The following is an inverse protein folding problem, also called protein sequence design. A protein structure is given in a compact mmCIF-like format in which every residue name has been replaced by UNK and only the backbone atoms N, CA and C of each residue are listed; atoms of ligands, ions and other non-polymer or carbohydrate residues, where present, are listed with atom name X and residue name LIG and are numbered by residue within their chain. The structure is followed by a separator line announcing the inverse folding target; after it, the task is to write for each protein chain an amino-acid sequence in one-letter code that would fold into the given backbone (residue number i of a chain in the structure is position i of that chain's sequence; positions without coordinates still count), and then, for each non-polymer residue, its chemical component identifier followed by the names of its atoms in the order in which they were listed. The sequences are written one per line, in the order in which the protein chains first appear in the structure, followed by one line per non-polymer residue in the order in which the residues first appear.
data_IF_111183029860
#
_entry.id   IF_111183029860
#
_cell.length_a   1.000
_cell.length_b   1.000
_cell.length_c   1.000
_cell.angle_alpha   90.00
_cell.angle_beta   90.00
_cell.angle_gamma   90.00
#
_symmetry.space_group_name_H-M   'P 1'
#
loop_
_entity.id
_entity.type
_entity.pdbx_description
1 polymer ?
#
# COMPACT_ATOMS: atom_id res chain seq x y z
N UNK A 1 -31.74 -18.49 25.03
CA UNK A 1 -31.60 -18.14 23.55
C UNK A 1 -30.92 -18.73 22.51
N UNK A 2 -31.77 -19.87 21.53
CA UNK A 2 -31.16 -20.83 20.60
C UNK A 2 -29.87 -20.40 20.09
N UNK A 3 -28.46 -20.53 20.05
CA UNK A 3 -27.56 -19.79 19.01
C UNK A 3 -28.61 -19.92 17.40
N UNK A 4 -28.29 -19.05 17.02
CA UNK A 4 -28.44 -18.66 15.25
C UNK A 4 -27.57 -18.81 14.95
N UNK A 5 -27.57 -20.01 13.45
CA UNK A 5 -26.45 -19.39 12.25
C UNK A 5 -26.81 -18.50 11.39
N UNK A 6 -25.83 -17.78 11.37
CA UNK A 6 -25.35 -16.60 10.80
C UNK A 6 -24.26 -17.09 9.31
N UNK A 7 -24.78 -17.14 8.08
CA UNK A 7 -23.62 -17.14 7.49
C UNK A 7 -23.31 -15.92 7.28
N UNK A 8 -21.89 -16.30 7.25
CA UNK A 8 -20.99 -15.21 7.08
C UNK A 8 -19.31 -15.32 6.04
N UNK A 9 -19.85 -16.83 5.33
CA UNK A 9 -18.77 -16.98 4.15
C UNK A 9 -18.56 -15.95 3.20
N UNK A 10 -19.47 -14.81 3.14
CA UNK A 10 -19.16 -13.76 2.29
C UNK A 10 -18.13 -12.72 2.59
N UNK A 11 -17.96 -12.84 4.39
CA UNK A 11 -17.01 -11.97 4.90
C UNK A 11 -16.32 -12.83 5.65
N UNK A 12 -15.60 -13.96 4.98
CA UNK A 12 -14.74 -14.89 5.64
C UNK A 12 -13.31 -14.43 5.53
N UNK A 13 -12.68 -13.51 4.68
CA UNK A 13 -11.46 -12.64 4.54
C UNK A 13 -11.39 -11.51 5.50
N UNK A 14 -12.68 -10.85 6.25
CA UNK A 14 -12.77 -10.16 7.69
C UNK A 14 -12.26 -11.23 8.47
N UNK A 15 -12.61 -12.38 8.83
CA UNK A 15 -12.04 -13.60 9.67
C UNK A 15 -10.96 -13.91 10.20
N UNK A 16 -9.67 -13.44 10.49
CA UNK A 16 -8.69 -14.08 10.77
C UNK A 16 -7.68 -14.46 12.18
N UNK A 17 -6.92 -15.54 12.57
CA UNK A 17 -6.60 -15.58 13.65
C UNK A 17 -5.64 -14.26 13.77
N UNK A 18 -5.92 -13.82 15.31
CA UNK A 18 -4.58 -13.21 15.62
C UNK A 18 -4.08 -13.98 17.13
N UNK A 19 -2.94 -14.25 17.31
CA UNK A 19 -2.13 -14.96 17.69
C UNK A 19 -0.59 -13.93 18.32
N UNK A 20 -0.29 -12.51 17.20
CA UNK A 20 1.01 -13.03 17.47
C UNK A 20 1.04 -11.17 17.55
N UNK A 21 2.01 -10.30 18.73
CA UNK A 21 1.68 -9.24 18.18
C UNK A 21 1.78 -7.83 16.77
N UNK A 22 2.43 -8.73 15.71
CA UNK A 22 2.63 -8.57 15.04
C UNK A 22 1.29 -8.68 13.70
N UNK A 23 0.77 -9.83 13.74
CA UNK A 23 -0.44 -10.01 13.46
C UNK A 23 -1.89 -9.22 13.84
N UNK A 24 -1.61 -8.61 15.47
CA UNK A 24 -2.70 -7.66 15.75
C UNK A 24 -2.34 -6.31 15.44
N UNK A 25 -0.83 -6.11 15.24
CA UNK A 25 -0.46 -4.83 14.43
C UNK A 25 -0.95 -4.72 12.79
N UNK A 26 -0.93 -5.66 11.99
CA UNK A 26 -1.33 -5.68 10.83
C UNK A 26 -3.19 -6.07 10.71
N UNK A 27 -3.84 -6.54 12.11
CA UNK A 27 -5.31 -6.30 12.19
C UNK A 27 -5.52 -4.89 11.79
N UNK A 28 -5.09 -4.06 13.34
CA UNK A 28 -5.26 -2.46 13.09
C UNK A 28 -4.89 -2.13 11.36
N UNK A 29 -3.77 -2.50 10.88
CA UNK A 29 -3.53 -1.95 10.06
C UNK A 29 -4.84 -2.28 8.41
N UNK A 30 -5.47 -3.44 8.74
CA UNK A 30 -6.67 -3.81 7.84
C UNK A 30 -7.99 -2.93 8.38
N UNK A 31 -8.21 -2.74 9.46
CA UNK A 31 -9.52 -1.87 10.46
C UNK A 31 -9.22 -0.46 9.49
N UNK A 32 -8.01 -0.63 9.98
CA UNK A 32 -8.08 1.45 9.01
C UNK A 32 -8.05 1.29 7.77
N UNK A 33 -7.71 0.32 7.38
CA UNK A 33 -7.64 0.53 5.93
C UNK A 33 -9.59 0.06 4.89
N UNK A 34 -10.13 -0.44 5.67
CA UNK A 34 -11.82 -1.14 5.62
C UNK A 34 -12.64 0.33 6.11
N UNK A 35 -12.10 1.51 6.27
CA UNK A 35 -12.46 2.38 6.39
C UNK A 35 -12.47 3.45 5.61
N UNK A 36 -11.30 3.25 4.45
CA UNK A 36 -10.83 3.92 3.62
C UNK A 36 -11.54 3.78 1.95
N UNK A 37 -11.80 4.45 1.23
CA UNK A 37 -12.54 4.50 0.13
C UNK A 37 -11.53 3.78 -0.85
N UNK A 38 -10.00 4.39 -0.99
CA UNK A 38 -9.18 3.86 -1.75
C UNK A 38 -7.84 3.14 -0.77
N UNK A 39 -8.16 1.93 -0.22
CA UNK A 39 -7.07 1.07 0.88
C UNK A 39 -5.52 1.41 0.63
N UNK A 40 -4.91 1.90 1.46
CA UNK A 40 -3.13 2.43 1.46
C UNK A 40 -2.31 1.42 2.08
N UNK A 41 -1.31 1.17 1.38
CA UNK A 41 0.02 0.48 2.16
C UNK A 41 1.05 1.14 1.63
N UNK A 42 1.86 1.57 3.03
CA UNK A 42 3.17 2.16 2.85
C UNK A 42 3.85 0.83 2.69
N UNK A 43 5.05 0.98 2.00
CA UNK A 43 6.68 -0.09 1.90
C UNK A 43 7.53 1.34 2.36
N UNK A 44 7.93 0.62 3.23
CA UNK A 44 9.30 0.85 3.78
C UNK A 44 10.40 -0.02 3.93
N UNK A 45 11.62 0.86 4.27
CA UNK A 45 12.88 -0.44 4.28
C UNK A 45 13.77 0.45 5.64
N UNK A 46 14.63 -0.09 6.20
CA UNK A 46 15.44 0.53 6.76
C UNK A 46 16.41 1.31 6.55
N UNK A 47 17.27 1.33 5.31
CA UNK A 47 18.30 2.08 4.45
C UNK A 47 17.67 2.62 3.59
N UNK A 48 18.25 3.55 2.19
CA UNK A 48 18.67 4.07 1.34
C UNK A 48 19.04 2.92 0.57
N UNK A 49 18.36 2.13 -0.91
CA UNK A 49 18.99 1.75 -1.66
C UNK A 49 18.54 -0.14 -1.28
N UNK A 50 17.73 -0.32 -0.08
CA UNK A 50 17.48 -1.60 0.00
C UNK A 50 16.21 -2.49 -0.33
N UNK A 51 16.56 -2.13 -1.66
CA UNK A 51 15.58 -2.64 -2.73
C UNK A 51 14.23 -2.13 -2.55
N UNK A 52 13.93 -1.23 -1.44
CA UNK A 52 12.10 -0.57 -2.19
C UNK A 52 11.46 -0.58 -3.29
N UNK A 53 11.88 0.46 -3.99
CA UNK A 53 11.54 0.84 -4.98
C UNK A 53 11.50 -0.63 -6.36
N UNK A 54 12.67 -1.55 -6.19
CA UNK A 54 12.80 -2.89 -6.83
C UNK A 54 11.45 -3.88 -6.20
N UNK A 55 11.18 -3.50 -4.94
CA UNK A 55 9.86 -4.59 -4.27
C UNK A 55 8.44 -3.90 -4.37
N UNK A 56 8.01 -2.24 -4.87
CA UNK A 56 7.27 -1.89 -4.97
C UNK A 56 6.86 -1.95 -6.89
N UNK A 57 7.65 -2.22 -7.30
CA UNK A 57 7.87 -2.46 -8.89
C UNK A 57 7.40 -3.88 -8.91
N UNK A 58 7.96 -4.65 -8.06
CA UNK A 58 7.47 -6.13 -8.37
C UNK A 58 6.15 -6.43 -7.96
N UNK A 59 5.84 -5.59 -6.80
CA UNK A 59 4.65 -5.99 -5.97
C UNK A 59 3.80 -5.60 -7.30
N UNK A 60 3.64 -4.32 -7.80
CA UNK A 60 3.15 -3.58 -8.72
C UNK A 60 2.67 -4.88 -10.03
N UNK A 61 3.86 -5.58 -10.67
CA UNK A 61 3.71 -5.99 -11.95
C UNK A 61 2.85 -7.33 -11.01
N UNK A 62 2.92 -8.03 -10.22
CA UNK A 62 1.98 -9.02 -9.54
C UNK A 62 0.20 -8.70 -9.53
N UNK A 63 0.45 -7.30 -8.96
CA UNK A 63 -1.04 -7.14 -8.60
C UNK A 63 -1.60 -6.94 -9.50
N UNK A 64 -1.07 -6.21 -10.51
CA UNK A 64 -1.52 -6.23 -11.93
C UNK A 64 -1.86 -7.11 -12.47
N UNK A 65 -1.39 -8.08 -12.84
CA UNK A 65 -0.88 -9.39 -13.76
C UNK A 65 -2.29 -10.18 -12.28
N UNK A 66 -2.28 -10.17 -11.32
CA UNK A 66 -3.99 -10.33 -10.68
C UNK A 66 -4.86 -9.87 -11.16
N UNK A 67 -4.96 -8.78 -11.69
CA UNK A 67 -5.71 -7.71 -12.15
C UNK A 67 -6.26 -6.76 -10.99
N UNK A 68 -5.52 -6.70 -10.21
CA UNK A 68 -5.76 -5.38 -9.79
C UNK A 68 -5.04 -4.21 -10.52
N UNK A 69 -5.98 -3.07 -10.10
CA UNK A 69 -5.47 -1.23 -10.20
C UNK A 69 -4.64 -1.19 -9.11
N UNK A 70 -3.53 -0.76 -9.81
CA UNK A 70 -2.52 -0.20 -8.43
C UNK A 70 -1.86 1.23 -9.11
N UNK A 71 -2.02 2.27 -7.92
CA UNK A 71 -1.54 3.31 -8.01
C UNK A 71 -0.21 3.47 -6.83
N UNK A 72 0.22 4.79 -7.50
CA UNK A 72 1.74 4.55 -6.81
C UNK A 72 1.66 5.58 -6.35
N UNK A 73 2.16 6.12 -5.18
CA UNK A 73 2.72 7.30 -4.77
C UNK A 73 4.27 7.43 -4.37
N UNK A 74 5.54 7.86 -4.57
CA UNK A 74 6.29 8.05 -4.00
C UNK A 74 6.41 9.83 -3.51
N UNK A 75 6.90 9.30 -1.90
CA UNK A 75 7.26 10.32 -1.16
C UNK A 75 8.37 11.09 -1.08
N UNK A 76 8.91 12.04 -1.69
CA UNK A 76 10.30 12.69 -1.54
C UNK A 76 10.39 14.02 -1.18
N UNK A 77 11.67 13.87 -0.70
CA UNK A 77 12.13 14.70 0.29
C UNK A 77 12.26 16.29 -0.60
N UNK A 78 12.69 15.86 -1.97
CA UNK A 78 13.73 16.96 -3.08
C UNK A 78 12.56 17.50 -3.64
N UNK A 79 12.96 18.68 -4.04
CA UNK A 79 11.90 19.47 -5.15
C UNK A 79 11.95 18.49 -6.15
N UNK A 80 11.34 17.59 -7.41
CA UNK A 80 11.31 17.52 -8.23
C UNK A 80 10.96 17.92 -9.70
N UNK A 81 11.80 18.07 -10.37
CA UNK A 81 11.26 19.25 -11.70
C UNK A 81 11.31 18.74 -12.83
N UNK A 82 11.33 17.14 -13.14
CA UNK A 82 11.54 16.79 -14.37
C UNK A 82 11.26 15.21 -14.36
N UNK A 83 10.21 14.37 -14.75
CA UNK A 83 10.51 13.07 -14.90
C UNK A 83 11.22 12.65 -15.75
N UNK A 84 11.48 11.47 -15.31
CA UNK A 84 13.33 10.82 -15.74
C UNK A 84 13.12 9.43 -16.21
N UNK A 85 13.80 8.95 -17.42
CA UNK A 85 13.26 7.55 -17.96
C UNK A 85 14.48 7.13 -16.89
N UNK A 86 14.04 5.41 -16.11
CA UNK A 86 14.57 4.62 -15.39
C UNK A 86 14.21 5.56 -13.73
N UNK A 87 13.66 6.53 -13.72
CA UNK A 87 13.43 7.18 -12.12
C UNK A 87 12.21 5.80 -11.75
N UNK A 88 12.46 5.74 -10.12
CA UNK A 88 11.64 4.83 -9.74
C UNK A 88 10.12 5.10 -9.93
N UNK A 89 9.42 6.64 -10.41
CA UNK A 89 8.10 6.90 -11.36
C UNK A 89 7.76 5.99 -12.43
N UNK A 90 9.11 6.22 -13.20
CA UNK A 90 8.97 5.62 -14.36
C UNK A 90 8.87 3.64 -14.42
N UNK A 91 9.46 3.36 -13.73
CA UNK A 91 9.78 1.54 -13.43
C UNK A 91 8.06 1.58 -12.84
N UNK A 92 7.64 2.14 -11.84
CA UNK A 92 6.50 1.85 -11.61
C UNK A 92 5.03 2.40 -13.04
N UNK A 93 5.27 2.89 -13.50
CA UNK A 93 4.60 2.93 -14.66
C UNK A 93 4.77 1.73 -15.92
N UNK A 94 5.91 1.62 -15.85
CA UNK A 94 6.33 0.05 -16.50
C UNK A 94 6.08 -1.30 -16.09
N UNK A 95 6.16 -1.39 -14.69
CA UNK A 95 5.10 -2.35 -14.08
C UNK A 95 3.62 -2.62 -14.41
N UNK A 96 2.73 -1.53 -14.55
CA UNK A 96 1.75 -1.55 -14.59
C UNK A 96 0.47 -0.57 -14.04
N UNK A 97 1.40 0.54 -12.91
CA UNK A 97 0.61 1.22 -12.42
C UNK A 97 -0.26 1.98 -12.91
N UNK A 98 -1.35 2.15 -12.77
CA UNK A 98 -2.72 3.05 -13.56
C UNK A 98 -2.66 3.95 -13.27
N UNK A 99 -1.38 4.74 -11.95
CA UNK A 99 -1.55 6.37 -11.94
C UNK A 99 -0.37 6.38 -11.13
N UNK A 100 0.44 7.50 -11.01
CA UNK A 100 2.05 7.60 -10.44
C UNK A 100 2.04 8.91 -10.34
N UNK A 101 2.37 9.20 -8.88
CA UNK A 101 2.13 10.40 -8.36
C UNK A 101 3.47 10.52 -7.68
N UNK A 102 4.28 11.88 -7.36
CA UNK A 102 5.72 12.20 -7.14
C UNK A 102 4.91 13.04 -5.94
N UNK A 103 5.23 13.16 -4.44
CA UNK A 103 4.71 14.34 -3.61
C UNK A 103 5.99 14.54 -3.09
N UNK A 104 6.67 15.90 -3.19
CA UNK A 104 7.73 16.17 -2.94
C UNK A 104 7.13 17.69 -2.10
N UNK A 105 8.30 18.40 -1.08
CA UNK A 105 7.82 19.59 -0.55
C UNK A 105 6.95 20.66 -0.79
N UNK A 106 6.70 20.88 -2.13
CA UNK A 106 6.73 21.56 -2.89
C UNK A 106 4.92 21.75 -3.44
N UNK A 107 4.80 20.25 -3.19
CA UNK A 107 2.93 19.90 -4.10
C UNK A 107 2.18 20.07 -2.52
N UNK A 108 2.52 19.92 -1.74
CA UNK A 108 1.15 20.00 -0.42
C UNK A 108 1.37 21.35 -0.18
N UNK A 109 0.16 21.67 0.61
CA UNK A 109 -0.29 23.25 0.88
C UNK A 109 0.44 23.29 2.18
N UNK A 110 0.60 24.74 2.86
CA UNK A 110 1.67 25.36 3.76
C UNK A 110 0.57 25.09 4.71
N UNK A 111 0.65 24.24 5.97
CA UNK A 111 -0.23 24.28 7.36
C UNK A 111 -0.58 22.86 7.19
N UNK A 112 -0.27 22.38 6.09
CA UNK A 112 -0.72 20.14 5.92
C UNK A 112 0.19 19.84 5.83
N UNK A 113 0.70 18.81 6.65
CA UNK A 113 1.16 17.53 6.93
C UNK A 113 1.39 17.23 5.95
N UNK A 114 2.78 16.25 5.26
CA UNK A 114 2.83 15.74 4.21
C UNK A 114 1.97 14.46 4.35
N UNK A 115 1.80 13.92 5.25
CA UNK A 115 1.39 12.11 5.08
C UNK A 115 -0.43 12.61 5.17
N UNK A 116 -1.16 13.71 6.16
CA UNK A 116 -2.58 13.72 5.36
C UNK A 116 -2.98 13.89 3.93
N UNK A 117 -1.81 14.88 3.26
CA UNK A 117 -1.98 15.51 1.90
C UNK A 117 -1.59 14.19 1.19
N UNK A 118 -1.06 12.99 1.79
CA UNK A 118 -0.61 11.32 0.45
C UNK A 118 -2.19 10.66 0.86
N UNK A 119 -2.05 11.17 2.36
CA UNK A 119 -3.81 10.21 1.99
C UNK A 119 -4.84 10.96 1.37
N UNK A 120 -5.14 12.20 1.11
CA UNK A 120 -6.28 12.93 0.75
C UNK A 120 -6.00 12.41 -0.89
N UNK A 121 -4.43 12.60 -1.44
CA UNK A 121 -4.56 12.48 -2.70
C UNK A 121 -4.65 10.77 -3.46
N UNK A 122 -4.67 9.84 -2.49
CA UNK A 122 -4.68 8.38 -1.96
C UNK A 122 -6.03 8.07 -2.08
N UNK A 123 -7.05 9.15 -1.84
CA UNK A 123 -8.36 8.36 -1.43
C UNK A 123 -8.93 9.22 -2.66
N UNK A 124 -8.53 10.18 -3.52
CA UNK A 124 -8.99 10.35 -4.85
C UNK A 124 -8.34 9.48 -5.67
N UNK A 125 -7.66 8.52 -6.02
CA UNK A 125 -7.23 7.73 -6.86
C UNK A 125 -8.12 7.06 -7.62
N UNK A 126 -8.84 6.63 -8.72
CA UNK A 126 -9.31 5.50 -9.60
C UNK A 126 -8.58 4.42 -9.59
N UNK A 127 -8.92 3.81 -8.24
CA UNK A 127 -7.41 2.41 -8.40
C UNK A 127 -7.97 1.36 -7.29
N UNK A 128 -7.81 0.52 -7.40
CA UNK A 128 -8.32 -0.63 -6.09
C UNK A 128 -7.23 -0.75 -4.36
N UNK A 129 -6.18 -0.06 -4.91
CA UNK A 129 -5.54 0.30 -3.71
C UNK A 129 -4.17 1.13 -4.29
N UNK A 130 -3.34 1.74 -3.17
CA UNK A 130 -2.00 2.32 -3.28
C UNK A 130 -1.29 2.39 -2.59
N UNK A 131 0.24 1.95 -3.50
CA UNK A 131 1.72 1.65 -2.41
C UNK A 131 1.22 3.06 -2.66
N UNK A 132 2.55 3.22 -1.27
CA UNK A 132 3.24 4.71 -1.34
C UNK A 132 4.71 4.24 -0.24
N UNK A 133 5.84 4.98 -1.69
CA UNK A 133 6.98 4.41 -1.14
C UNK A 133 7.39 5.94 -0.12
N UNK A 134 7.79 5.97 1.46
CA UNK A 134 7.88 6.62 1.69
C UNK A 134 9.09 6.21 3.19
N UNK A 135 9.79 7.58 3.55
CA UNK A 135 10.82 7.19 4.42
C UNK A 135 9.79 7.66 5.72
N UNK A 136 8.71 8.36 5.89
CA UNK A 136 8.34 9.03 7.16
C UNK A 136 7.01 8.11 7.29
N UNK A 137 7.21 8.17 8.95
CA UNK A 137 6.10 7.46 9.61
C UNK A 137 4.60 7.89 8.78
N UNK A 138 3.35 7.40 8.48
CA UNK A 138 2.01 8.05 8.14
C UNK A 138 1.25 7.07 8.81
N UNK A 139 -0.32 7.64 8.88
CA UNK A 139 -1.38 6.44 9.33
C UNK A 139 -1.50 5.60 8.37
N UNK A 140 -0.75 5.12 7.42
CA UNK A 140 -0.95 4.05 6.79
C UNK A 140 -0.21 2.81 7.26
N UNK A 141 -0.87 1.58 7.03
CA UNK A 141 -0.33 0.22 7.57
C UNK A 141 1.19 0.23 6.45
N UNK A 142 1.67 -0.53 7.39
CA UNK A 142 3.63 -0.36 6.52
C UNK A 142 4.14 -1.48 6.66
N UNK A 143 4.41 -1.89 5.49
CA UNK A 143 5.21 -3.41 5.19
C UNK A 143 6.99 -2.99 5.18
N UNK A 144 7.83 -3.31 6.01
CA UNK A 144 9.36 -3.74 5.35
C UNK A 144 9.63 -4.36 4.21
N UNK A 145 9.93 -4.10 3.62
CA UNK A 145 10.18 -5.16 2.21
C UNK A 145 11.39 -5.81 2.33
N UNK A 146 12.17 -5.80 3.66
CA UNK A 146 13.41 -6.64 3.66
C UNK A 146 12.98 -7.65 4.51
N UNK A 147 11.90 -7.84 4.71
CA UNK A 147 11.34 -9.17 5.71
C UNK A 147 10.73 -9.83 4.64
N UNK A 148 9.90 -9.68 3.67
CA UNK A 148 9.25 -10.33 3.50
C UNK A 148 10.42 -10.63 1.62
N UNK A 149 9.36 -12.33 0.98
CA UNK A 149 9.66 -12.04 -0.37
C UNK A 149 9.04 -11.53 -1.16
N UNK A 150 9.17 -11.22 -2.84
CA UNK A 150 8.18 -11.03 -3.51
C UNK A 150 6.39 -11.77 -2.97
N UNK A 151 6.65 -13.17 -2.96
CA UNK A 151 5.34 -13.58 -2.64
C UNK A 151 4.30 -13.34 -1.67
N UNK A 152 5.07 -13.06 -0.84
CA UNK A 152 4.98 -12.72 1.09
C UNK A 152 4.05 -11.39 0.75
N UNK A 153 5.33 -10.39 0.47
CA UNK A 153 4.59 -9.40 -0.03
C UNK A 153 3.27 -8.46 -0.56
N UNK A 154 3.13 -9.50 -1.70
CA UNK A 154 1.91 -9.40 -2.59
C UNK A 154 0.88 -9.47 -1.29
N UNK A 155 1.30 -10.54 -0.38
CA UNK A 155 -0.29 -11.18 0.25
C UNK A 155 -0.01 -10.55 1.53
N UNK A 156 0.49 -9.93 1.66
CA UNK A 156 0.17 -8.65 3.13
C UNK A 156 -0.04 -7.73 1.96
N UNK A 157 0.04 -7.21 1.22
CA UNK A 157 -0.48 -6.07 0.68
C UNK A 157 -2.19 -6.37 0.17
N UNK A 158 -2.32 -7.51 -0.16
CA UNK A 158 -3.73 -8.09 -0.49
C UNK A 158 -4.46 -8.30 0.83
N UNK A 159 -3.76 -8.37 1.98
CA UNK A 159 -4.07 -8.92 3.69
C UNK A 159 -4.67 -7.02 4.01
N UNK A 160 -3.87 -6.19 4.19
CA UNK A 160 -3.90 -4.75 4.39
C UNK A 160 -5.07 -4.21 3.52
N UNK A 161 -5.19 -4.14 2.62
CA UNK A 161 -6.13 -3.76 2.00
C UNK A 161 -7.52 -4.11 1.49
N UNK A 162 -7.59 -5.67 2.50
CA UNK A 162 -8.92 -6.20 2.45
C UNK A 162 -9.21 -7.35 1.24
N UNK A 163 -8.29 -7.47 -0.07
CA UNK A 163 -8.44 -8.24 -0.64
C UNK A 163 -8.13 -9.60 -0.36
N UNK A 164 -8.75 -10.61 -1.63
CA UNK A 164 -7.99 -12.08 -1.10
C UNK A 164 -6.92 -11.93 -1.19
N UNK A 165 -6.17 -12.77 -0.75
CA UNK A 165 -4.56 -13.30 -0.79
C UNK A 165 -4.99 -15.08 -1.59
N UNK A 166 -5.11 -14.76 -2.53
CA UNK A 166 -4.85 -16.13 -3.82
C UNK A 166 -4.26 -17.20 -3.01
N UNK A 167 -4.03 -17.36 -2.00
CA UNK A 167 -3.60 -18.11 -0.79
C UNK A 167 -4.34 -18.89 -0.06
N UNK A 168 -5.49 -19.63 -0.15
CA UNK A 168 -6.04 -20.47 0.94
C UNK A 168 -5.84 -22.13 0.20
#
# INVERSE_FOLDING_TARGET
MPAAYVDETFRSALYFNINTPEAYEAAKGRDTNSRRQVPVVTLTAPKSGDGKTTAAAAAITELTHRGYQVAYIKSSHHTVARRKTGSDTDRARKAGAVSVCLCGPADYPMGTRKEDYILALSQQQLADLVLVESRSHGPFPQIDVTQADDNQLVNNILFLTGYRSSVI
#
